data_IF_747230933819
#
_entry.id   IF_747230933819
#
_cell.length_a   1.000
_cell.length_b   1.000
_cell.length_c   1.000
_cell.angle_alpha   90.00
_cell.angle_beta   90.00
_cell.angle_gamma   90.00
#
_symmetry.space_group_name_H-M   'P 1'
#
loop_
_entity.id
_entity.type
_entity.pdbx_description
1 polymer ?
#
# COMPACT_ATOMS: atom_id res chain seq x y z
N UNK A 1 17.85 22.20 21.41
CA UNK A 1 17.18 21.48 20.24
C UNK A 1 18.58 21.07 19.15
N UNK A 2 19.85 21.82 19.71
CA UNK A 2 20.69 21.42 18.76
C UNK A 2 20.74 19.41 19.01
N UNK A 3 19.61 18.72 19.88
CA UNK A 3 20.10 17.29 20.04
C UNK A 3 19.41 16.35 19.44
N UNK A 4 18.65 17.14 18.30
CA UNK A 4 17.47 16.38 17.33
C UNK A 4 18.44 16.22 16.41
N UNK A 5 19.09 17.33 15.65
CA UNK A 5 20.03 17.57 14.65
C UNK A 5 21.01 17.01 14.81
N UNK A 6 21.92 17.02 16.07
CA UNK A 6 23.01 16.08 16.47
C UNK A 6 22.74 14.49 16.31
N UNK A 7 21.63 13.87 17.26
CA UNK A 7 20.75 12.88 16.81
C UNK A 7 20.83 12.09 15.58
N UNK A 8 20.35 12.83 14.30
CA UNK A 8 20.07 12.54 13.20
C UNK A 8 21.21 12.18 12.49
N UNK A 9 22.46 13.24 12.46
CA UNK A 9 23.82 13.50 12.12
C UNK A 9 24.78 12.01 12.59
N UNK A 10 24.67 12.04 14.11
CA UNK A 10 25.38 10.71 14.35
C UNK A 10 24.51 9.74 13.91
N UNK A 11 23.52 9.22 13.98
CA UNK A 11 22.21 8.26 13.78
C UNK A 11 21.89 8.43 12.63
N UNK A 12 22.16 9.18 11.45
CA UNK A 12 21.07 9.38 10.48
C UNK A 12 21.03 7.86 9.38
N UNK A 13 21.98 7.09 9.02
CA UNK A 13 22.31 5.64 8.86
C UNK A 13 20.74 5.12 8.85
N UNK A 14 20.97 4.73 10.65
CA UNK A 14 19.87 4.04 11.34
C UNK A 14 18.70 4.27 11.40
N UNK A 15 18.23 5.55 11.51
CA UNK A 15 17.14 6.30 11.65
C UNK A 15 16.54 6.42 10.71
N UNK A 16 17.10 6.65 9.23
CA UNK A 16 16.77 6.39 7.90
C UNK A 16 16.34 5.36 7.26
N UNK A 17 16.87 4.23 7.85
CA UNK A 17 16.72 2.85 8.05
C UNK A 17 15.53 2.38 8.37
N UNK A 18 15.06 2.44 9.62
CA UNK A 18 13.82 2.51 10.68
C UNK A 18 12.86 3.60 9.85
N UNK A 19 12.98 4.40 9.93
CA UNK A 19 12.05 5.50 8.61
C UNK A 19 11.74 4.71 7.74
N UNK A 20 12.23 4.97 6.88
CA UNK A 20 11.78 4.38 5.38
C UNK A 20 11.46 2.84 5.88
N UNK A 21 11.83 1.45 6.35
CA UNK A 21 11.24 0.28 6.49
C UNK A 21 9.51 0.69 6.90
N UNK A 22 9.55 1.65 8.10
CA UNK A 22 8.45 1.57 9.21
C UNK A 22 7.58 1.77 7.99
N UNK A 23 7.64 3.17 7.14
CA UNK A 23 7.06 3.59 5.66
C UNK A 23 6.50 2.37 5.05
N UNK A 24 7.81 1.73 4.21
CA UNK A 24 7.61 0.69 3.12
C UNK A 24 6.69 -0.20 4.13
N UNK A 25 6.38 -0.34 5.24
CA UNK A 25 5.61 -1.62 5.80
C UNK A 25 4.33 -1.01 5.99
N UNK A 26 3.85 0.27 5.46
CA UNK A 26 2.53 0.48 5.38
C UNK A 26 2.22 1.46 6.50
N UNK A 27 2.99 1.80 7.68
CA UNK A 27 2.59 2.61 8.82
C UNK A 27 2.77 4.36 8.03
N UNK A 28 1.58 5.09 8.07
CA UNK A 28 1.37 5.81 7.44
C UNK A 28 2.26 7.60 7.51
N UNK A 29 3.65 7.41 7.88
CA UNK A 29 4.63 7.98 8.07
C UNK A 29 5.41 8.60 6.85
N UNK A 30 5.46 9.85 6.70
CA UNK A 30 6.02 10.64 5.34
C UNK A 30 7.80 10.24 5.17
N UNK A 31 7.60 9.57 4.38
CA UNK A 31 9.43 8.98 4.52
C UNK A 31 9.99 10.04 3.34
N UNK A 32 9.18 10.76 2.05
CA UNK A 32 9.99 11.60 0.92
C UNK A 32 10.38 12.57 1.87
N UNK A 33 9.57 13.49 2.80
CA UNK A 33 10.50 14.85 3.25
C UNK A 33 11.57 14.10 4.20
N UNK A 34 11.81 13.12 4.35
CA UNK A 34 12.97 12.53 5.68
C UNK A 34 14.22 12.29 4.37
N UNK A 35 13.47 11.95 3.15
CA UNK A 35 14.93 11.93 2.12
C UNK A 35 15.57 12.68 1.68
N UNK A 36 14.39 14.05 1.41
CA UNK A 36 15.19 15.41 1.24
C UNK A 36 15.46 16.17 2.03
N UNK A 37 15.12 16.00 3.67
CA UNK A 37 16.69 16.71 4.60
C UNK A 37 17.45 16.13 4.25
N UNK A 38 17.64 14.56 4.62
CA UNK A 38 18.78 13.34 3.94
C UNK A 38 19.79 14.14 3.13
N UNK A 39 19.37 14.22 2.02
CA UNK A 39 19.88 14.77 0.86
C UNK A 39 20.48 16.16 1.16
N UNK A 40 19.69 17.13 1.44
CA UNK A 40 20.24 17.96 1.37
C UNK A 40 21.56 18.60 2.51
N UNK A 41 21.38 17.16 3.97
CA UNK A 41 22.60 17.67 4.68
C UNK A 41 23.73 16.95 4.16
N UNK A 42 23.27 16.30 3.25
CA UNK A 42 24.63 15.17 2.33
C UNK A 42 25.14 16.34 1.38
N UNK A 43 24.21 17.08 0.66
CA UNK A 43 24.80 18.05 -0.12
C UNK A 43 25.66 18.87 0.38
N UNK A 44 25.24 19.77 2.02
CA UNK A 44 26.26 20.14 2.84
C UNK A 44 27.16 19.38 3.35
N UNK A 45 27.62 18.54 3.54
CA UNK A 45 28.75 17.53 3.68
C UNK A 45 28.48 17.12 4.98
N UNK A 46 27.54 17.22 5.72
CA UNK A 46 26.77 16.94 6.83
C UNK A 46 26.86 15.25 7.12
N UNK A 47 26.18 14.64 6.04
CA UNK A 47 26.14 13.30 6.06
C UNK A 47 26.64 12.49 4.55
N UNK A 48 26.96 11.46 5.01
CA UNK A 48 27.46 10.38 3.41
C UNK A 48 26.45 9.90 2.54
N UNK A 49 26.37 10.54 1.77
CA UNK A 49 25.45 10.30 0.21
C UNK A 49 25.30 8.90 0.56
N UNK A 50 26.33 7.96 0.25
CA UNK A 50 26.34 6.66 -0.05
C UNK A 50 25.69 5.91 0.93
N UNK A 51 25.95 6.54 2.46
CA UNK A 51 25.55 5.53 3.71
C UNK A 51 24.07 5.71 3.55
N UNK A 52 23.52 6.77 3.33
CA UNK A 52 22.22 7.60 3.47
C UNK A 52 21.26 6.62 2.00
N UNK A 53 22.20 6.50 0.85
CA UNK A 53 21.12 5.67 -0.19
C UNK A 53 20.68 3.98 0.05
N UNK A 54 22.69 4.00 0.79
CA UNK A 54 22.51 2.03 1.29
C UNK A 54 21.61 2.18 2.62
N UNK A 55 21.13 2.87 3.63
CA UNK A 55 19.90 3.02 4.47
C UNK A 55 19.05 2.67 4.00
N UNK A 56 18.54 4.23 2.69
CA UNK A 56 16.81 3.55 2.55
C UNK A 56 17.00 2.16 2.04
N UNK A 57 17.93 2.36 0.73
CA UNK A 57 17.91 0.94 -0.30
C UNK A 57 17.15 -0.21 0.74
N UNK A 58 18.49 -0.40 1.95
CA UNK A 58 18.24 -1.35 2.69
C UNK A 58 16.66 -1.70 3.12
N UNK A 59 16.03 -0.21 3.64
CA UNK A 59 14.99 -0.06 4.65
C UNK A 59 13.94 -0.97 3.69
N UNK A 60 13.76 -0.44 2.41
CA UNK A 60 12.87 -0.72 1.46
C UNK A 60 12.91 -2.26 1.00
N UNK A 61 13.84 -2.80 0.89
CA UNK A 61 14.71 -4.39 0.90
C UNK A 61 13.47 -5.17 1.72
N UNK A 62 14.21 -4.47 2.83
CA UNK A 62 13.63 -5.65 4.15
C UNK A 62 12.10 -5.53 3.93
N UNK A 63 11.26 -4.00 3.96
CA UNK A 63 9.84 -3.99 4.00
C UNK A 63 9.56 -5.09 3.00
N UNK A 64 9.96 -5.02 1.76
CA UNK A 64 9.05 -5.37 0.24
C UNK A 64 9.45 -7.03 0.38
N UNK A 65 10.40 -7.60 1.08
CA UNK A 65 10.97 -9.31 1.05
C UNK A 65 9.80 -9.61 2.25
N UNK A 66 9.82 -8.79 3.47
CA UNK A 66 8.27 -9.32 4.42
C UNK A 66 7.03 -9.63 3.75
N UNK A 67 6.81 -8.24 3.18
CA UNK A 67 5.61 -8.42 2.12
C UNK A 67 5.57 -9.67 1.62
N UNK A 68 6.72 -9.73 0.60
CA UNK A 68 6.68 -10.86 -0.58
C UNK A 68 6.56 -12.06 0.22
N UNK A 69 7.00 -12.37 1.07
CA UNK A 69 7.01 -13.44 2.08
C UNK A 69 6.02 -14.06 3.17
N UNK A 70 4.89 -13.06 3.01
CA UNK A 70 4.07 -12.84 3.68
C UNK A 70 2.70 -13.21 2.65
N UNK A 71 3.03 -12.67 1.18
CA UNK A 71 2.47 -12.95 -0.23
C UNK A 71 2.34 -14.48 -0.06
N UNK A 72 3.82 -14.72 -0.23
CA UNK A 72 3.88 -16.28 -0.79
C UNK A 72 3.57 -17.23 0.22
N UNK A 73 3.46 -17.08 1.55
CA UNK A 73 3.34 -18.13 2.72
C UNK A 73 1.15 -17.93 2.51
N UNK A 74 1.21 -16.91 2.84
CA UNK A 74 -0.70 -16.71 3.33
C UNK A 74 -1.57 -16.55 2.19
N UNK A 75 -1.15 -16.33 0.52
CA UNK A 75 -1.75 -16.24 -0.38
C UNK A 75 -2.59 -15.10 -0.29
N UNK A 76 -4.17 -15.09 -1.48
CA UNK A 76 -4.81 -13.52 -0.96
C UNK A 76 -5.17 -13.34 0.42
N UNK A 77 -5.08 -14.02 1.66
CA UNK A 77 -5.67 -13.64 2.73
C UNK A 77 -4.66 -12.25 3.22
N UNK A 78 -3.73 -12.66 2.94
CA UNK A 78 -2.60 -11.12 3.18
C UNK A 78 -3.62 -10.08 2.73
N UNK A 79 -3.72 -10.20 1.04
CA UNK A 79 -4.14 -8.95 0.78
C UNK A 79 -5.43 -8.11 1.69
N UNK A 80 -6.45 -9.16 1.76
CA UNK A 80 -7.36 -8.60 2.96
C UNK A 80 -6.91 -8.03 4.16
N UNK A 81 -5.98 -8.42 4.99
CA UNK A 81 -5.18 -8.23 6.07
C UNK A 81 -4.68 -6.89 5.55
N UNK A 82 -3.94 -6.64 4.71
CA UNK A 82 -3.20 -5.27 3.72
C UNK A 82 -4.75 -4.17 3.92
N UNK A 83 -5.71 -4.75 3.22
CA UNK A 83 -7.11 -3.43 2.86
C UNK A 83 -7.47 -3.48 4.79
N UNK A 84 -7.13 -4.05 5.51
CA UNK A 84 -7.59 -3.49 7.23
C UNK A 84 -6.68 -2.81 7.32
N UNK A 85 -5.34 -2.90 7.31
CA UNK A 85 -4.44 -1.67 7.44
C UNK A 85 -4.09 -0.67 7.18
N UNK A 86 -3.79 -0.33 5.31
CA UNK A 86 -4.32 0.37 4.65
C UNK A 86 -5.65 0.83 4.52
N UNK A 87 -5.76 2.18 4.68
CA UNK A 87 -7.01 3.08 4.78
C UNK A 87 -7.33 3.09 3.56
N UNK A 88 -7.24 2.56 2.55
CA UNK A 88 -7.97 2.85 1.15
C UNK A 88 -8.85 1.46 1.08
N UNK A 89 -10.28 1.59 0.26
CA UNK A 89 -11.19 0.92 0.01
C UNK A 89 -10.91 -0.27 -0.76
N UNK A 90 -11.10 -1.19 -0.80
CA UNK A 90 -11.24 -2.60 -1.37
C UNK A 90 -10.99 -2.41 -3.17
N UNK A 91 -11.49 -1.34 -3.30
CA UNK A 91 -11.43 -1.39 -4.69
C UNK A 91 -10.16 -0.71 -5.09
N UNK A 92 -9.09 -0.44 -4.44
CA UNK A 92 -7.62 -0.15 -4.53
C UNK A 92 -7.06 -1.08 -4.69
N UNK A 93 -7.34 -2.04 -3.88
CA UNK A 93 -6.78 -3.63 -4.21
C UNK A 93 -7.25 -4.09 -5.36
N UNK A 94 -8.33 -4.18 -5.71
CA UNK A 94 -8.48 -4.64 -7.07
C UNK A 94 -7.79 -3.99 -8.57
N UNK A 95 -7.94 -2.42 -8.09
CA UNK A 95 -6.84 -1.96 -9.31
C UNK A 95 -5.27 -1.92 -9.30
N UNK A 96 -4.88 -2.29 -7.99
CA UNK A 96 -3.27 -2.74 -7.90
C UNK A 96 -3.57 -4.58 -8.54
N UNK A 97 -4.25 -4.95 -8.69
CA UNK A 97 -4.39 -6.11 -8.99
C UNK A 97 -4.48 -6.62 -10.30
N UNK A 98 -5.22 -5.82 -11.00
CA UNK A 98 -5.45 -5.60 -12.41
C UNK A 98 -4.22 -5.08 -13.08
N UNK A 99 -3.56 -3.94 -12.31
CA UNK A 99 -2.46 -3.61 -13.29
C UNK A 99 -1.38 -4.20 -12.75
N UNK A 100 -1.08 -5.20 -11.97
CA UNK A 100 0.12 -6.34 -11.88
C UNK A 100 -0.65 -6.94 -12.80
N UNK A 101 -1.38 -7.69 -13.04
CA UNK A 101 -1.89 -8.52 -13.86
C UNK A 101 -1.35 -8.45 -15.26
N UNK A 102 -1.58 -6.71 -15.61
CA UNK A 102 -1.11 -6.31 -16.74
C UNK A 102 0.19 -6.43 -17.31
N UNK A 103 0.87 -5.50 -15.93
CA UNK A 103 2.32 -5.16 -16.49
C UNK A 103 3.33 -6.03 -15.11
N UNK A 104 2.74 -6.68 -14.57
CA UNK A 104 3.65 -7.86 -13.98
C UNK A 104 4.75 -7.09 -13.06
N UNK A 105 5.93 -6.92 -13.65
CA UNK A 105 7.38 -7.04 -12.97
C UNK A 105 7.78 -5.30 -12.96
N UNK A 106 7.42 -4.80 -14.29
CA UNK A 106 7.03 -3.57 -14.66
C UNK A 106 6.54 -2.89 -13.82
N UNK A 107 5.36 -2.90 -13.07
CA UNK A 107 4.73 -2.45 -12.40
C UNK A 107 5.49 -1.59 -10.39
N UNK A 108 6.40 -2.78 -10.68
CA UNK A 108 7.00 -2.52 -9.45
C UNK A 108 7.66 -1.27 -9.43
N UNK A 109 8.60 -1.03 -9.88
CA UNK A 109 8.88 0.82 -9.70
C UNK A 109 7.83 1.99 -10.14
N UNK A 110 6.57 1.71 -10.51
CA UNK A 110 6.25 2.32 -10.76
C UNK A 110 4.82 2.60 -9.51
N UNK A 111 4.80 1.57 -8.61
CA UNK A 111 4.49 1.28 -7.82
C UNK A 111 4.94 1.72 -6.43
N UNK A 112 6.57 2.00 -6.44
CA UNK A 112 7.40 2.53 -5.27
C UNK A 112 6.80 4.42 -4.79
N UNK A 113 6.45 4.60 -6.24
CA UNK A 113 6.53 6.30 -6.38
C UNK A 113 4.66 6.17 -5.91
N UNK A 114 3.95 5.33 -5.28
CA UNK A 114 2.47 5.34 -5.57
C UNK A 114 2.25 4.94 -4.14
N UNK A 115 1.61 6.31 -3.10
CA UNK A 115 1.49 5.98 -1.48
C UNK A 115 0.69 4.76 -1.49
N UNK A 116 1.51 3.70 -0.63
CA UNK A 116 0.46 2.66 -0.25
C UNK A 116 0.28 1.59 -1.06
N UNK A 117 0.52 1.44 -1.99
CA UNK A 117 0.49 0.83 -3.32
C UNK A 117 1.95 -0.08 -3.20
N UNK A 118 3.25 0.27 -2.90
CA UNK A 118 4.18 -0.63 -3.06
C UNK A 118 4.03 -1.87 -2.10
N UNK A 119 3.21 -1.75 -0.87
CA UNK A 119 3.42 -3.01 0.14
C UNK A 119 2.13 -4.06 -1.06
N UNK A 120 1.51 -3.50 -1.16
CA UNK A 120 0.52 -4.48 -2.14
C UNK A 120 1.00 -5.12 -3.61
N UNK A 121 2.23 -4.22 -3.96
CA UNK A 121 2.61 -4.92 -5.02
C UNK A 121 3.82 -5.93 -4.60
N UNK A 122 4.26 -5.76 -3.68
CA UNK A 122 5.40 -6.45 -3.00
C UNK A 122 4.40 -8.12 -2.63
N UNK A 123 3.37 -7.87 -1.92
CA UNK A 123 2.90 -8.77 -1.77
C UNK A 123 2.29 -9.78 -2.67
N UNK A 124 1.50 -9.46 -3.50
CA UNK A 124 0.88 -9.86 -4.81
C UNK A 124 2.11 -10.55 -5.87
N UNK A 125 3.32 -9.91 -5.79
CA UNK A 125 3.99 -10.53 -6.37
C UNK A 125 4.81 -11.97 -5.32
N UNK A 126 4.51 -12.23 -4.22
CA UNK A 126 4.88 -13.00 -3.77
C UNK A 126 3.34 -14.14 -3.78
N UNK A 127 2.05 -14.06 -3.76
CA UNK A 127 1.09 -14.60 -4.26
C UNK A 127 1.28 -15.11 -5.45
N UNK A 128 1.69 -14.50 -6.52
CA UNK A 128 1.80 -15.04 -7.67
C UNK A 128 3.34 -15.85 -8.38
N UNK A 129 3.79 -16.49 -6.85
CA UNK A 129 5.21 -17.12 -6.70
C UNK A 129 6.35 -16.81 -7.60
N UNK A 130 6.18 -15.23 -8.06
CA UNK A 130 7.27 -14.80 -9.22
C UNK A 130 8.98 -15.02 -8.17
N UNK A 131 9.96 -15.24 -9.02
CA UNK A 131 11.24 -16.20 -8.83
C UNK A 131 11.83 -15.06 -7.58
N UNK A 132 12.18 -15.14 -6.58
CA UNK A 132 12.70 -14.47 -5.78
C UNK A 132 14.00 -13.55 -5.97
N UNK A 133 15.03 -14.42 -6.54
CA UNK A 133 16.03 -13.28 -7.60
C UNK A 133 15.67 -12.45 -7.79
N UNK A 134 14.71 -12.35 -9.50
CA UNK A 134 14.04 -11.71 -9.92
C UNK A 134 13.38 -10.57 -9.41
N UNK A 135 12.73 -10.95 -8.36
CA UNK A 135 11.60 -10.26 -7.42
C UNK A 135 13.03 -8.92 -6.67
N UNK A 136 13.82 -9.71 -5.99
CA UNK A 136 15.02 -8.54 -5.00
C UNK A 136 15.80 -7.71 -6.11
N UNK A 137 15.85 -8.65 -7.67
CA UNK A 137 16.55 -7.51 -8.43
C UNK A 137 15.61 -5.90 -8.73
N UNK A 138 14.50 -6.82 -9.22
CA UNK A 138 13.94 -5.22 -9.70
C UNK A 138 13.29 -4.70 -8.70
N UNK A 139 12.75 -5.51 -7.02
CA UNK A 139 13.02 -4.25 -6.06
C UNK A 139 14.09 -3.69 -5.79
N UNK A 140 15.15 -3.61 -5.83
CA UNK A 140 16.49 -3.27 -5.81
C UNK A 140 16.74 -2.19 -6.41
N UNK A 141 16.54 -2.51 -7.49
CA UNK A 141 16.75 -1.54 -8.79
C UNK A 141 15.78 -0.08 -8.23
N UNK A 142 14.42 -0.43 -7.97
CA UNK A 142 13.09 0.23 -8.24
C UNK A 142 13.22 1.02 -6.50
N UNK A 143 13.64 0.67 -5.02
CA UNK A 143 14.48 0.89 -4.09
C UNK A 143 15.54 2.21 -4.20
N UNK A 144 16.44 1.70 -5.29
CA UNK A 144 17.71 2.43 -5.64
C UNK A 144 17.19 3.93 -6.78
N UNK A 145 16.46 3.73 -7.41
CA UNK A 145 15.32 4.72 -8.29
C UNK A 145 14.81 5.50 -7.08
N UNK A 146 13.69 5.19 -6.66
CA UNK A 146 13.70 5.77 -5.76
C UNK A 146 14.40 6.65 -4.81
N UNK A 147 15.14 6.30 -4.07
CA UNK A 147 15.91 6.80 -2.92
C UNK A 147 16.72 8.20 -3.95
N UNK A 148 17.14 7.50 -4.91
CA UNK A 148 18.28 7.90 -6.06
C UNK A 148 17.47 9.66 -6.15
N UNK A 149 16.29 9.38 -6.63
CA UNK A 149 15.39 10.66 -6.57
C UNK A 149 15.20 11.16 -5.50
N UNK A 150 14.69 10.97 -4.53
CA UNK A 150 13.98 11.70 -3.29
C UNK A 150 15.48 12.49 -2.44
N UNK A 151 16.23 11.72 -2.62
CA UNK A 151 17.80 12.29 -1.66
C UNK A 151 18.45 13.16 -2.53
N UNK A 152 18.44 12.68 -3.71
CA UNK A 152 19.32 13.32 -5.24
C UNK A 152 18.62 14.85 -5.13
N UNK A 153 17.68 14.64 -5.13
CA UNK A 153 16.41 16.04 -5.23
C UNK A 153 16.98 16.96 -4.03
N UNK A 154 17.25 16.49 -2.76
CA UNK A 154 17.72 16.83 -1.37
C UNK A 154 18.80 17.17 -1.40
N UNK A 155 20.16 16.71 -2.23
CA UNK A 155 21.22 16.99 -2.59
C UNK A 155 21.73 18.24 -3.48
N UNK A 156 20.60 18.42 -4.43
CA UNK A 156 20.99 19.27 -5.58
C UNK A 156 20.29 20.67 -5.12
N UNK A 157 18.96 20.43 -4.19
CA UNK A 157 18.69 21.79 -3.96
C UNK A 157 19.18 22.16 -2.14
N UNK A 158 20.06 21.90 -1.83
CA UNK A 158 20.89 22.09 -0.47
C UNK A 158 20.94 22.97 0.27
N UNK A 159 20.86 24.44 -0.98
CA UNK A 159 21.34 25.53 -0.81
C UNK A 159 19.74 26.24 -0.20
N UNK A 160 18.62 25.39 -0.92
CA UNK A 160 17.21 26.04 -0.66
C UNK A 160 17.10 25.91 0.67
N UNK A 161 16.87 24.47 1.19
CA UNK A 161 16.41 23.58 1.87
C UNK A 161 16.90 23.80 3.33
N UNK A 162 18.75 23.77 3.32
CA UNK A 162 19.06 24.58 4.40
C UNK A 162 18.52 25.26 5.30
N UNK A 163 18.66 26.82 4.38
CA UNK A 163 17.77 27.70 5.54
C UNK A 163 15.59 27.37 5.43
N UNK A 164 15.43 26.73 4.69
CA UNK A 164 14.34 25.83 5.09
C UNK A 164 14.10 25.20 6.63
N UNK A 165 14.85 24.35 6.32
CA UNK A 165 15.77 23.58 7.63
C UNK A 165 15.29 24.43 9.06
N UNK A 166 16.53 25.56 8.96
CA UNK A 166 16.88 26.07 9.91
C UNK A 166 16.21 27.25 10.68
N UNK A 167 15.32 27.55 9.66
CA UNK A 167 13.98 28.36 10.03
C UNK A 167 12.82 27.62 10.50
N UNK A 168 12.85 26.28 9.85
CA UNK A 168 11.71 25.60 10.76
C UNK A 168 12.48 24.78 12.19
N UNK A 169 13.66 24.87 11.86
CA UNK A 169 14.31 24.80 13.50
C UNK A 169 14.11 25.60 14.91
N UNK A 170 13.71 27.06 14.10
CA UNK A 170 14.13 27.75 15.16
C UNK A 170 12.35 28.28 15.71
N UNK A 171 11.34 27.64 14.24
CA UNK A 171 10.01 27.92 14.98
C UNK A 171 9.68 26.44 16.31
N UNK A 172 10.39 26.37 16.11
CA UNK A 172 10.69 25.13 17.82
C UNK A 172 9.89 23.82 17.48
N UNK A 173 9.83 23.10 18.40
CA UNK A 173 8.49 21.74 19.46
C UNK A 173 7.06 22.27 18.47
N UNK A 174 6.83 23.56 18.01
CA UNK A 174 5.56 24.23 17.58
C UNK A 174 5.10 23.66 16.17
N UNK A 175 6.17 23.66 15.59
CA UNK A 175 6.21 23.34 14.33
C UNK A 175 6.02 21.35 14.23
N UNK A 176 7.04 20.84 14.94
CA UNK A 176 6.27 19.30 14.88
C UNK A 176 5.49 18.93 15.73
N UNK A 177 4.50 19.50 16.45
CA UNK A 177 3.50 19.26 17.16
C UNK A 177 2.05 19.71 15.83
N UNK A 178 2.05 21.09 15.24
CA UNK A 178 1.75 21.04 14.17
C UNK A 178 1.45 20.22 13.59
N UNK A 179 2.41 19.83 12.15
CA UNK A 179 2.96 18.35 11.75
C UNK A 179 2.27 17.04 12.19
N UNK A 180 2.54 16.70 13.67
CA UNK A 180 1.98 15.81 14.45
C UNK A 180 0.48 15.70 14.06
N UNK A 181 -0.34 16.80 14.60
CA UNK A 181 -1.43 17.24 14.38
C UNK A 181 -2.28 17.35 12.93
N UNK A 182 -1.63 17.65 12.42
CA UNK A 182 -1.98 17.46 11.06
C UNK A 182 -2.03 16.56 10.27
N UNK A 183 -1.23 15.12 11.02
CA UNK A 183 -1.51 13.61 10.39
C UNK A 183 -2.13 12.86 11.22
N UNK A 184 -2.01 13.57 12.61
CA UNK A 184 -3.19 12.99 12.75
C UNK A 184 -4.83 13.28 12.82
N UNK A 185 -4.57 14.32 12.44
CA UNK A 185 -5.93 15.10 11.79
C UNK A 185 -6.32 14.20 10.67
N UNK A 186 -5.52 14.25 9.60
CA UNK A 186 -5.91 13.34 8.12
C UNK A 186 -5.86 12.21 8.53
N UNK A 187 -5.35 10.99 9.69
CA UNK A 187 -5.15 9.80 9.61
C UNK A 187 -6.73 9.69 10.41
N UNK A 188 -7.01 11.16 10.89
CA UNK A 188 -8.75 10.84 11.83
C UNK A 188 -9.85 10.91 10.74
N UNK A 189 -9.58 11.89 10.03
CA UNK A 189 -10.48 11.98 8.94
C UNK A 189 -10.72 10.92 7.97
N UNK A 190 -9.41 10.27 7.41
CA UNK A 190 -9.62 9.27 6.44
C UNK A 190 -10.11 7.80 7.28
N UNK A 191 -9.99 7.72 9.03
CA UNK A 191 -10.99 6.40 9.81
C UNK A 191 -11.99 6.97 9.57
N UNK A 192 -12.54 8.14 9.77
CA UNK A 192 -13.96 8.39 9.89
C UNK A 192 -14.56 8.35 8.66
N UNK A 193 -14.55 8.99 7.78
CA UNK A 193 -14.48 8.81 6.54
C UNK A 193 -14.91 6.80 5.79
N UNK A 194 -13.85 6.28 6.21
CA UNK A 194 -14.12 5.04 5.57
C UNK A 194 -15.07 4.30 6.98
N UNK A 195 -15.12 4.77 8.51
CA UNK A 195 -16.57 4.45 9.21
C UNK A 195 -17.64 4.85 8.55
N UNK A 196 -17.82 5.57 8.18
CA UNK A 196 -19.15 6.18 7.80
C UNK A 196 -19.21 5.53 6.62
N UNK A 197 -18.69 5.19 5.55
CA UNK A 197 -18.75 4.44 4.22
C UNK A 197 -18.73 3.30 4.26
N UNK A 198 -18.48 2.41 5.30
CA UNK A 198 -18.64 1.01 5.79
C UNK A 198 -20.38 0.98 6.65
N UNK A 199 -20.96 2.05 7.19
CA UNK A 199 -21.94 2.18 7.77
C UNK A 199 -22.61 2.83 6.56
N UNK A 200 -23.09 3.07 5.65
CA UNK A 200 -23.61 3.58 4.80
C UNK A 200 -23.95 2.20 3.70
N UNK A 201 -22.40 1.12 3.55
CA UNK A 201 -22.77 0.26 3.11
C UNK A 201 -23.42 -0.98 3.82
N UNK A 202 -24.63 -0.73 4.30
CA UNK A 202 -25.67 -1.78 4.87
C UNK A 202 -26.04 -2.74 4.10
N UNK A 203 -24.89 -3.68 3.55
CA UNK A 203 -25.35 -4.48 2.80
C UNK A 203 -25.80 -5.82 3.65
N UNK A 204 -26.87 -6.38 3.59
CA UNK A 204 -27.29 -7.68 4.08
C UNK A 204 -26.38 -8.61 4.25
N UNK A 205 -25.74 -9.06 5.29
CA UNK A 205 -24.73 -10.27 4.88
C UNK A 205 -25.96 -11.32 5.16
N UNK A 206 -25.88 -12.46 4.69
CA UNK A 206 -26.48 -13.71 4.73
C UNK A 206 -25.02 -15.12 5.09
N UNK A 207 -25.51 -15.52 5.87
CA UNK A 207 -24.99 -16.60 6.23
C UNK A 207 -24.56 -17.68 4.99
N UNK A 208 -23.40 -18.42 4.87
CA UNK A 208 -23.81 -19.65 4.09
C UNK A 208 -24.61 -20.89 3.86
N UNK A 209 -24.78 -20.66 5.13
CA UNK A 209 -25.97 -21.66 5.45
C UNK A 209 -27.43 -21.58 5.14
N UNK A 210 -27.45 -20.12 5.20
CA UNK A 210 -28.54 -19.29 4.76
C UNK A 210 -28.73 -19.50 3.25
N UNK A 211 -27.59 -18.91 2.62
CA UNK A 211 -27.49 -19.09 1.22
C UNK A 211 -28.48 -20.52 0.59
N UNK A 212 -27.32 -21.35 1.22
CA UNK A 212 -27.61 -22.68 0.76
C UNK A 212 -29.47 -23.52 0.89
N UNK A 213 -30.07 -22.98 2.14
CA UNK A 213 -31.32 -23.02 2.17
C UNK A 213 -32.30 -22.29 1.24
N UNK A 214 -31.78 -21.12 1.20
CA UNK A 214 -32.63 -20.13 0.25
C UNK A 214 -32.42 -21.08 -1.05
N UNK A 215 -31.17 -21.72 -1.89
CA UNK A 215 -31.20 -22.49 -2.89
C UNK A 215 -31.77 -23.53 -2.99
N UNK A 216 -32.39 -24.24 -2.00
CA UNK A 216 -32.55 -25.92 -1.50
C UNK A 216 -33.78 -25.57 -1.98
N UNK A 217 -34.18 -24.37 -1.68
CA UNK A 217 -35.93 -23.63 -1.20
C UNK A 217 -36.36 -23.78 -2.84
N UNK A 218 -35.69 -23.66 -3.36
CA UNK A 218 -35.69 -23.61 -4.65
C UNK A 218 -36.46 -21.77 -5.27
N UNK A 219 -35.57 -21.33 -4.21
CA UNK A 219 -35.90 -19.56 -4.96
C UNK A 219 -35.23 -19.01 -6.17
N UNK A 220 -35.96 -17.96 -6.55
CA UNK A 220 -35.00 -17.38 -7.75
C UNK A 220 -34.24 -16.48 -6.91
N UNK A 221 -32.91 -16.93 -7.14
CA UNK A 221 -31.46 -16.60 -6.44
C UNK A 221 -30.30 -16.37 -7.72
N UNK A 222 -29.76 -15.25 -8.07
CA UNK A 222 -28.86 -15.12 -8.58
C UNK A 222 -27.02 -15.04 -8.53
N UNK A 223 -26.61 -16.03 -7.91
CA UNK A 223 -25.08 -15.98 -7.14
C UNK A 223 -24.26 -15.11 -8.14
N UNK A 224 -23.23 -13.90 -7.87
CA UNK A 224 -22.49 -13.75 -8.68
C UNK A 224 -21.30 -13.59 -8.37
N UNK A 225 -20.31 -14.22 -8.76
CA UNK A 225 -18.77 -14.31 -8.06
C UNK A 225 -18.17 -13.02 -8.55
N UNK A 226 -17.90 -11.83 -7.58
CA UNK A 226 -17.40 -10.79 -7.85
C UNK A 226 -15.61 -11.07 -6.99
N UNK A 227 -14.56 -12.52 -7.34
CA UNK A 227 -13.72 -12.84 -6.71
C UNK A 227 -12.60 -12.10 -7.71
N UNK A 228 -11.65 -11.36 -7.27
CA UNK A 228 -10.59 -10.93 -8.58
C UNK A 228 -9.87 -12.68 -9.58
N UNK A 229 -9.41 -12.14 -10.28
CA UNK A 229 -8.49 -13.37 -11.46
C UNK A 229 -7.85 -14.26 -10.64
N UNK A 230 -7.14 -13.57 -9.51
CA UNK A 230 -5.75 -14.07 -8.68
C UNK A 230 -6.58 -15.01 -7.65
N UNK A 231 -7.74 -14.07 -6.31
CA UNK A 231 -8.37 -14.86 -5.66
C UNK A 231 -9.04 -16.39 -5.92
N UNK A 232 -9.53 -16.06 -7.61
CA UNK A 232 -10.05 -17.34 -8.40
C UNK A 232 -9.19 -18.39 -8.74
N UNK A 233 -7.98 -18.36 -9.15
CA UNK A 233 -7.14 -18.83 -9.35
C UNK A 233 -6.25 -20.13 -8.11
N UNK A 234 -6.13 -19.08 -6.77
CA UNK A 234 -6.03 -19.57 -5.55
C UNK A 234 -6.99 -20.40 -5.29
N UNK A 235 -8.65 -20.22 -5.26
CA UNK A 235 -9.56 -21.24 -4.75
C UNK A 235 -10.56 -21.09 -5.96
N UNK A 236 -10.24 -22.49 -6.74
CA UNK A 236 -10.60 -22.45 -8.20
C UNK A 236 -12.48 -22.66 -8.04
N UNK A 237 -13.00 -23.85 -6.42
CA UNK A 237 -14.11 -23.77 -5.87
C UNK A 237 -15.05 -22.68 -6.00
N UNK A 238 -16.28 -22.77 -6.82
CA UNK A 238 -17.18 -21.78 -7.07
C UNK A 238 -18.72 -22.30 -6.56
N UNK A 239 -19.55 -21.60 -6.02
CA UNK A 239 -20.71 -21.47 -5.39
C UNK A 239 -21.48 -22.45 -6.91
N UNK A 240 -21.82 -23.39 -6.88
CA UNK A 240 -23.01 -24.23 -7.50
C UNK A 240 -23.95 -23.23 -8.92
N UNK A 241 -24.02 -22.76 -10.38
CA UNK A 241 -24.89 -22.05 -10.37
C UNK A 241 -24.35 -20.05 -10.53
N UNK A 242 -22.93 -19.83 -9.78
CA UNK A 242 -22.77 -18.51 -9.33
C UNK A 242 -21.95 -18.39 -11.07
N UNK A 243 -22.52 -16.79 -11.05
CA UNK A 243 -22.18 -16.21 -12.27
C UNK A 243 -21.31 -15.83 -11.85
N UNK A 244 -19.63 -16.26 -12.61
CA UNK A 244 -18.41 -14.86 -12.25
C UNK A 244 -18.47 -13.81 -13.06
N UNK A 245 -18.82 -12.56 -12.84
CA UNK A 245 -18.73 -11.56 -13.40
C UNK A 245 -18.04 -10.02 -12.85
N UNK A 246 -16.74 -9.84 -13.61
CA UNK A 246 -16.22 -8.74 -13.09
C UNK A 246 -17.03 -7.69 -12.66
N UNK A 247 -16.68 -6.78 -11.39
CA UNK A 247 -16.94 -5.60 -11.44
C UNK A 247 -17.71 -4.74 -12.20
N UNK A 248 -16.23 -4.24 -13.15
CA UNK A 248 -16.64 -3.64 -14.32
C UNK A 248 -17.32 -4.05 -15.49
N UNK A 249 -17.43 -5.51 -15.45
CA UNK A 249 -18.81 -6.14 -16.15
C UNK A 249 -19.97 -5.67 -16.14
N UNK A 250 -20.27 -6.03 -14.29
CA UNK A 250 -21.47 -5.92 -13.91
C UNK A 250 -21.91 -4.58 -13.81
N UNK A 251 -21.20 -3.77 -14.16
CA UNK A 251 -21.27 -1.93 -14.01
C UNK A 251 -21.59 -1.34 -15.93
N UNK A 252 -21.25 -2.49 -16.36
CA UNK A 252 -21.13 -2.81 -17.77
C UNK A 252 -22.85 -3.34 -17.95
N UNK A 253 -23.25 -3.88 -17.65
CA UNK A 253 -24.13 -5.25 -18.02
C UNK A 253 -25.58 -5.10 -16.73
N UNK A 254 -25.55 -4.09 -16.46
CA UNK A 254 -26.44 -3.54 -15.08
C UNK A 254 -27.69 -4.22 -16.04
N UNK A 255 -28.20 -3.26 -17.19
CA UNK A 255 -29.36 -3.89 -18.28
C UNK A 255 -29.51 -5.57 -18.35
N UNK A 256 -28.63 -6.40 -18.60
CA UNK A 256 -28.57 -7.71 -18.62
C UNK A 256 -29.08 -8.31 -17.15
N UNK A 257 -29.15 -7.60 -16.41
CA UNK A 257 -29.18 -8.33 -14.61
C UNK A 257 -30.85 -8.36 -14.19
N UNK A 258 -31.63 -9.42 -14.12
CA UNK A 258 -32.84 -9.30 -13.83
C UNK A 258 -33.34 -8.18 -12.35
N UNK A 259 -34.06 -7.85 -12.60
CA UNK A 259 -34.38 -7.15 -11.80
C UNK A 259 -35.68 -7.81 -10.43
N UNK A 260 -36.21 -9.10 -11.22
CA UNK A 260 -37.19 -9.68 -9.82
C UNK A 260 -36.25 -11.12 -9.33
N UNK A 261 -35.32 -10.79 -9.13
CA UNK A 261 -34.73 -11.93 -8.81
C UNK A 261 -33.71 -11.30 -8.01
N UNK A 262 -33.31 -11.94 -6.26
CA UNK A 262 -32.39 -12.05 -5.36
C UNK A 262 -31.04 -11.69 -5.62
N UNK A 263 -30.12 -10.73 -5.81
CA UNK A 263 -28.74 -11.02 -6.41
C UNK A 263 -28.22 -11.55 -4.52
N UNK A 264 -27.04 -12.21 -4.97
CA UNK A 264 -26.36 -12.57 -3.70
C UNK A 264 -24.78 -12.55 -4.19
N UNK A 265 -24.45 -11.59 -3.55
CA UNK A 265 -22.81 -10.61 -4.31
C UNK A 265 -21.58 -11.88 -3.37
N UNK A 266 -20.80 -12.25 -3.57
CA UNK A 266 -19.60 -13.23 -2.87
C UNK A 266 -18.68 -12.54 -3.24
N UNK A 267 -17.56 -12.22 -2.37
CA UNK A 267 -16.03 -11.86 -2.73
C UNK A 267 -15.10 -12.55 -1.12
N UNK A 268 -13.97 -12.83 -1.71
CA UNK A 268 -13.15 -13.04 -0.83
C UNK A 268 -11.92 -12.11 -0.28
#
# INVERSE_FOLDING_TARGET
MTTIIDFVIRNGPPVLFGWVLLDQAGVPLPAVPLLLVVGALAGAGQLSLWLAMGSAVAGCLVADLLWYTFGRRRGATVLGLMCRITLEPDSCVRRVEDMFAAYQLRFLPIAKFLPGVNPLAAALSGVVKIPLGLFVLCEAASALAWSATWIGLGYLFSDLIEPIATQASRLGGRSVVVLLALVVAYVGVKYVQRRRFFRALRMARISPEALKQMMDDGNSIMVVDLRSPVGARERPYMIPGALRISPEELERRQDEIPRDVEIVLYCT
#
